data_IF_082404593076
#
_entry.id   IF_082404593076
#
_cell.length_a   1.000
_cell.length_b   1.000
_cell.length_c   1.000
_cell.angle_alpha   90.00
_cell.angle_beta   90.00
_cell.angle_gamma   90.00
#
_symmetry.space_group_name_H-M   'P 1'
#
loop_
_entity.id
_entity.type
_entity.pdbx_description
1 polymer ?
#
# COMPACT_ATOMS: atom_id res chain seq x y z
N UNK A 1 26.10 -10.61 8.18
CA UNK A 1 24.59 -10.96 7.63
C UNK A 1 24.18 -9.71 6.99
N UNK A 2 24.09 -8.14 7.42
CA UNK A 2 23.20 -7.22 6.46
C UNK A 2 24.32 -6.68 5.83
N UNK A 3 25.96 -7.35 5.41
CA UNK A 3 26.83 -6.54 4.54
C UNK A 3 26.72 -6.18 3.16
N UNK A 4 27.68 -5.80 2.31
CA UNK A 4 27.51 -5.45 1.14
C UNK A 4 27.36 -6.99 0.16
N UNK A 5 28.55 -7.42 0.66
CA UNK A 5 29.37 -8.30 -0.16
C UNK A 5 27.87 -9.81 0.01
N UNK A 6 27.13 -9.79 1.07
CA UNK A 6 25.45 -10.71 0.74
C UNK A 6 24.53 -9.75 -0.05
N UNK A 7 24.26 -8.58 -0.10
CA UNK A 7 23.81 -7.61 -0.78
C UNK A 7 24.28 -7.64 -2.22
N UNK A 8 25.25 -7.80 -2.33
CA UNK A 8 25.59 -7.94 -4.20
C UNK A 8 25.60 -8.97 -4.49
N UNK A 9 25.96 -10.41 -3.93
CA UNK A 9 25.36 -11.91 -3.98
C UNK A 9 23.67 -12.29 -4.05
N UNK A 10 22.94 -11.12 -3.38
CA UNK A 10 21.23 -11.40 -3.52
C UNK A 10 20.96 -10.66 -4.56
N UNK A 11 21.31 -9.28 -4.73
CA UNK A 11 20.75 -8.19 -5.41
C UNK A 11 22.45 -7.67 -6.28
N UNK A 12 22.66 -8.07 -7.37
CA UNK A 12 23.96 -7.61 -8.23
C UNK A 12 23.70 -6.39 -8.68
N UNK A 13 22.53 -6.15 -8.79
CA UNK A 13 22.39 -4.72 -10.01
C UNK A 13 21.48 -3.64 -8.37
N UNK A 14 21.54 -4.26 -7.11
CA UNK A 14 20.78 -3.97 -6.16
C UNK A 14 19.21 -2.98 -6.13
N UNK A 15 18.58 -4.02 -7.10
CA UNK A 15 17.40 -3.70 -7.08
C UNK A 15 16.47 -4.48 -6.86
N UNK A 16 15.82 -4.42 -6.00
CA UNK A 16 14.15 -5.05 -5.24
C UNK A 16 12.59 -4.95 -5.96
N UNK A 17 12.77 -6.42 -6.54
CA UNK A 17 11.23 -6.38 -6.89
C UNK A 17 9.99 -6.28 -5.90
N UNK A 18 8.96 -5.33 -5.90
CA UNK A 18 7.75 -4.99 -4.84
C UNK A 18 6.67 -5.37 -5.52
N UNK A 19 5.87 -6.41 -5.12
CA UNK A 19 4.45 -6.27 -5.62
C UNK A 19 3.67 -5.99 -4.90
N UNK A 20 2.78 -4.45 -4.93
CA UNK A 20 2.14 -3.87 -4.03
C UNK A 20 0.60 -4.38 -4.64
N UNK A 21 -0.55 -4.50 -3.86
CA UNK A 21 -1.65 -4.93 -3.91
C UNK A 21 -3.01 -4.51 -3.09
N UNK A 22 -3.97 -3.27 -3.50
CA UNK A 22 -5.19 -3.13 -2.55
C UNK A 22 -6.19 -3.26 -3.16
N UNK A 23 -6.99 -4.00 -2.47
CA UNK A 23 -8.24 -4.44 -2.76
C UNK A 23 -9.47 -4.51 -1.59
N UNK A 24 -10.48 -3.35 -1.75
CA UNK A 24 -12.18 -3.30 -1.30
C UNK A 24 -12.63 -4.98 -1.08
N UNK A 25 -12.88 -5.52 -0.28
CA UNK A 25 -13.44 -7.19 -0.59
C UNK A 25 -14.70 -6.72 -0.43
N UNK A 26 -15.56 -5.41 0.03
CA UNK A 26 -17.01 -5.35 0.49
C UNK A 26 -17.69 -5.53 1.90
N UNK A 27 -16.64 -6.83 2.25
CA UNK A 27 -17.05 -7.54 3.76
C UNK A 27 -17.58 -8.50 3.01
N UNK A 28 -17.32 -9.02 1.94
CA UNK A 28 -17.90 -10.07 1.10
C UNK A 28 -17.40 -11.13 2.05
N UNK A 29 -17.95 -13.11 2.37
CA UNK A 29 -17.73 -13.84 3.13
C UNK A 29 -17.18 -14.87 1.96
N UNK A 30 -17.69 -14.69 0.28
CA UNK A 30 -16.93 -15.61 -0.82
C UNK A 30 -15.60 -15.11 -1.20
N UNK A 31 -14.56 -15.84 -0.31
CA UNK A 31 -13.38 -15.58 -1.22
C UNK A 31 -13.36 -16.19 -2.60
N UNK A 32 -12.28 -15.19 -3.56
CA UNK A 32 -12.72 -16.14 -4.75
C UNK A 32 -11.65 -17.62 -4.89
N UNK A 33 -12.13 -18.71 -5.63
CA UNK A 33 -11.30 -19.41 -6.06
C UNK A 33 -9.63 -19.77 -6.04
N UNK A 34 -9.89 -19.05 -7.03
CA UNK A 34 -8.31 -18.58 -7.17
C UNK A 34 -7.65 -17.31 -7.00
N UNK A 35 -6.47 -16.66 -6.52
CA UNK A 35 -5.47 -15.66 -6.79
C UNK A 35 -4.66 -15.58 -7.52
N UNK A 36 -4.06 -16.36 -8.63
CA UNK A 36 -3.63 -16.26 -9.17
C UNK A 36 -3.49 -14.95 -10.47
N UNK A 37 -4.81 -14.47 -10.42
CA UNK A 37 -4.88 -12.99 -11.46
C UNK A 37 -4.38 -11.91 -10.48
N UNK A 38 -4.66 -12.21 -9.36
CA UNK A 38 -4.44 -11.27 -8.65
C UNK A 38 -3.00 -11.26 -7.95
N UNK A 39 -2.06 -12.11 -7.94
CA UNK A 39 -1.11 -12.29 -7.24
C UNK A 39 0.43 -12.79 -8.63
N UNK A 40 0.17 -12.97 -9.13
CA UNK A 40 0.52 -13.63 -10.70
C UNK A 40 0.45 -12.98 -11.78
N UNK A 41 0.06 -11.63 -11.75
CA UNK A 41 -0.46 -11.31 -12.90
C UNK A 41 0.46 -11.72 -14.41
N UNK A 42 -0.04 -11.51 -15.69
CA UNK A 42 0.57 -12.32 -16.87
C UNK A 42 1.89 -11.55 -17.21
N UNK A 43 2.17 -9.90 -17.06
CA UNK A 43 2.61 -9.26 -17.49
C UNK A 43 4.16 -8.89 -16.54
N UNK A 44 4.35 -9.69 -15.91
CA UNK A 44 5.59 -9.96 -14.52
C UNK A 44 6.36 -10.46 -15.57
N UNK A 45 7.27 -10.34 -16.13
CA UNK A 45 8.51 -10.44 -16.68
C UNK A 45 9.41 -11.05 -15.86
N UNK A 46 9.44 -10.96 -14.04
CA UNK A 46 10.20 -11.69 -13.18
C UNK A 46 9.23 -11.64 -11.94
N UNK A 47 10.17 -12.21 -11.07
CA UNK A 47 9.23 -13.21 -9.88
C UNK A 47 9.69 -11.98 -8.62
N UNK A 48 9.07 -11.41 -7.98
CA UNK A 48 8.55 -10.46 -7.08
C UNK A 48 9.71 -10.56 -5.67
N UNK A 49 10.12 -9.95 -5.01
CA UNK A 49 10.69 -10.17 -3.64
C UNK A 49 9.80 -10.29 -2.28
N UNK A 50 8.86 -9.03 -2.53
CA UNK A 50 8.02 -9.09 -1.59
C UNK A 50 7.10 -8.73 -2.22
N UNK A 51 5.53 -9.36 -1.72
CA UNK A 51 4.08 -9.43 -1.63
C UNK A 51 3.35 -8.22 -0.46
N UNK A 52 3.42 -7.28 -0.89
CA UNK A 52 2.66 -6.30 -0.23
C UNK A 52 0.97 -5.99 0.05
N UNK A 53 0.27 -6.65 0.27
CA UNK A 53 -1.08 -7.00 0.07
C UNK A 53 -2.32 -6.19 1.35
N UNK A 54 -2.96 -5.29 1.01
CA UNK A 54 -3.36 -4.37 1.51
C UNK A 54 -5.09 -4.47 1.28
N UNK A 55 -6.07 -4.74 2.41
CA UNK A 55 -7.28 -5.29 2.01
C UNK A 55 -8.23 -4.42 3.04
N UNK A 56 -8.89 -3.66 2.35
CA UNK A 56 -10.04 -3.07 2.60
C UNK A 56 -11.43 -3.16 3.38
N UNK A 57 -12.27 -3.48 4.02
CA UNK A 57 -13.20 -4.40 4.51
C UNK A 57 -13.39 -5.68 3.94
N UNK A 58 -12.33 -6.13 4.76
CA UNK A 58 -11.90 -7.70 4.70
C UNK A 58 -12.79 -8.63 4.77
N UNK A 59 -12.98 -9.74 4.16
CA UNK A 59 -13.68 -11.11 4.93
C UNK A 59 -13.24 -11.29 6.49
N UNK A 60 -14.72 -11.37 7.35
CA UNK A 60 -14.34 -11.82 8.39
C UNK A 60 -13.36 -12.54 9.27
N UNK A 61 -13.06 -14.13 7.87
CA UNK A 61 -12.18 -15.15 8.28
C UNK A 61 -10.53 -14.31 7.86
N UNK A 62 -10.14 -13.44 8.26
CA UNK A 62 -8.70 -13.29 8.45
C UNK A 62 -7.89 -14.38 8.07
N UNK A 63 -8.07 -15.33 8.99
CA UNK A 63 -6.85 -16.85 8.73
C UNK A 63 -7.05 -17.09 7.22
N UNK A 64 -7.93 -17.54 6.96
CA UNK A 64 -8.70 -18.36 5.98
C UNK A 64 -7.96 -17.51 4.46
N UNK A 65 -7.95 -15.93 4.72
CA UNK A 65 -7.53 -15.17 3.52
C UNK A 65 -5.87 -15.38 3.80
N UNK A 66 -5.42 -15.05 4.84
CA UNK A 66 -3.86 -15.40 4.95
C UNK A 66 -3.39 -16.56 4.10
N UNK A 67 -4.27 -17.86 4.58
CA UNK A 67 -3.72 -19.20 4.00
C UNK A 67 -4.30 -18.99 2.27
N UNK A 68 -4.91 -18.46 2.35
CA UNK A 68 -5.25 -18.62 0.39
C UNK A 68 -3.81 -17.72 -0.24
N UNK A 69 -3.77 -16.70 0.64
CA UNK A 69 -2.39 -16.21 0.22
C UNK A 69 -1.11 -16.97 -0.08
N UNK A 70 -0.98 -17.37 0.75
CA UNK A 70 0.18 -18.58 1.64
C UNK A 70 0.26 -19.52 0.38
N UNK A 71 -1.27 -20.53 0.13
CA UNK A 71 -1.18 -21.35 -1.26
C UNK A 71 -0.87 -20.74 -1.91
N UNK A 72 -1.51 -19.65 -2.27
CA UNK A 72 -0.90 -19.48 -4.25
C UNK A 72 0.42 -19.03 -4.46
N UNK A 73 0.60 -18.24 -3.30
CA UNK A 73 2.29 -17.60 -3.44
C UNK A 73 3.33 -19.02 -3.17
N UNK A 74 2.96 -20.02 -2.75
CA UNK A 74 3.71 -21.59 -2.14
C UNK A 74 4.92 -20.83 -2.01
N UNK A 75 5.45 -21.81 -1.62
CA UNK A 75 6.91 -22.56 -0.47
C UNK A 75 7.89 -21.32 -0.91
N UNK A 76 7.93 -21.01 -2.17
CA UNK A 76 8.98 -20.14 -2.26
C UNK A 76 9.11 -18.65 -1.37
N UNK A 77 7.76 -18.35 -1.16
CA UNK A 77 7.53 -17.20 0.17
C UNK A 77 6.75 -17.71 1.04
N UNK A 78 7.22 -16.65 2.45
CA UNK A 78 6.86 -16.71 3.58
C UNK A 78 5.79 -15.16 3.95
N UNK A 79 5.14 -15.30 4.83
CA UNK A 79 4.58 -14.38 5.59
C UNK A 79 5.08 -13.53 6.15
N UNK A 80 6.01 -12.49 5.99
CA UNK A 80 7.15 -11.67 7.13
C UNK A 80 5.75 -11.34 8.38
N UNK A 81 5.02 -10.89 8.13
CA UNK A 81 4.09 -10.03 8.82
C UNK A 81 2.73 -9.59 8.77
N UNK A 82 2.01 -9.46 9.44
CA UNK A 82 0.64 -9.40 8.80
C UNK A 82 0.14 -8.38 10.36
N UNK A 83 -1.04 -7.75 9.79
CA UNK A 83 -1.88 -6.71 10.87
C UNK A 83 -2.68 -5.77 10.46
N UNK A 84 -3.40 -5.64 11.23
CA UNK A 84 -5.59 -5.75 10.83
C UNK A 84 -5.61 -4.58 12.24
N UNK A 85 -6.65 -3.38 11.76
CA UNK A 85 -7.17 -2.39 12.08
C UNK A 85 -9.02 -2.91 12.08
N UNK A 86 -9.76 -3.46 13.15
CA UNK A 86 -11.03 -3.77 12.40
C UNK A 86 -10.61 -4.89 11.04
N UNK A 87 -11.30 -4.15 10.49
CA UNK A 87 -11.80 -5.23 8.91
C UNK A 87 -10.46 -4.85 8.09
N UNK A 88 -9.49 -3.89 7.69
CA UNK A 88 -8.03 -3.17 7.21
C UNK A 88 -7.38 -4.38 7.60
N UNK A 89 -7.07 -4.66 6.54
CA UNK A 89 -5.48 -5.81 6.44
C UNK A 89 -3.77 -5.56 5.81
N UNK A 90 -3.01 -5.80 6.07
CA UNK A 90 -1.99 -5.55 5.89
C UNK A 90 -1.38 -6.40 6.18
N UNK A 91 -0.74 -7.09 4.48
CA UNK A 91 0.30 -8.64 4.69
C UNK A 91 1.13 -8.19 4.28
N UNK A 92 2.39 -8.83 4.68
CA UNK A 92 3.43 -8.75 3.52
C UNK A 92 4.55 -10.12 4.01
N UNK A 93 4.28 -10.84 2.28
CA UNK A 93 5.40 -11.24 2.00
C UNK A 93 6.74 -11.40 1.77
N UNK A 94 7.20 -12.23 2.11
CA UNK A 94 8.99 -12.13 1.14
C UNK A 94 9.30 -13.28 0.68
N UNK A 95 10.25 -13.74 -0.10
CA UNK A 95 11.02 -14.97 -0.48
C UNK A 95 11.55 -15.23 0.82
N UNK A 96 12.01 -16.96 1.02
CA UNK A 96 12.03 -17.32 2.22
C UNK A 96 13.35 -17.29 2.53
N UNK A 97 14.74 -16.91 1.17
CA UNK A 97 15.92 -16.73 1.51
C UNK A 97 16.53 -15.97 2.00
N UNK A 98 15.44 -14.44 1.73
CA UNK A 98 15.68 -12.74 2.26
C UNK A 98 14.95 -12.77 3.48
N UNK A 99 14.25 -13.51 4.13
CA UNK A 99 14.16 -13.08 5.56
C UNK A 99 15.18 -12.71 6.67
N UNK A 100 16.35 -13.38 6.10
CA UNK A 100 17.51 -13.20 7.31
C UNK A 100 17.89 -11.74 7.06
N UNK A 101 17.48 -10.62 5.84
CA UNK A 101 17.91 -9.44 5.55
C UNK A 101 17.25 -8.60 5.75
N UNK A 102 16.04 -8.93 6.96
CA UNK A 102 15.00 -7.97 7.27
C UNK A 102 15.33 -7.72 8.76
N UNK A 103 15.02 -6.36 9.38
CA UNK A 103 14.67 -5.95 10.70
C UNK A 103 13.29 -6.64 11.17
N UNK A 104 13.33 -6.69 13.13
CA UNK A 104 11.95 -6.74 13.30
C UNK A 104 11.00 -5.54 12.82
N UNK A 105 10.00 -6.26 12.66
CA UNK A 105 8.92 -5.62 11.62
C UNK A 105 8.19 -4.60 12.53
N UNK A 106 8.02 -3.38 12.66
CA UNK A 106 6.94 -2.88 13.71
C UNK A 106 5.50 -2.15 12.70
N UNK A 107 4.54 -2.40 13.40
CA UNK A 107 3.43 -1.75 12.73
C UNK A 107 2.65 -0.82 13.87
N UNK A 108 1.83 -0.16 13.10
CA UNK A 108 1.04 0.98 13.67
C UNK A 108 -0.44 1.40 13.03
N UNK A 109 -1.55 2.14 14.01
CA UNK A 109 -2.76 1.97 13.21
C UNK A 109 -3.09 3.24 13.60
N UNK A 110 -3.39 4.09 12.62
CA UNK A 110 -4.61 5.20 13.02
C UNK A 110 -5.93 5.29 12.94
N UNK A 111 -6.80 5.43 13.76
CA UNK A 111 -8.97 5.36 13.07
C UNK A 111 -9.09 7.38 12.79
N UNK A 112 -9.14 7.35 11.82
CA UNK A 112 -9.61 8.57 11.14
C UNK A 112 -10.82 8.90 11.71
N UNK A 113 -11.74 8.34 11.33
CA UNK A 113 -13.30 7.87 11.79
C UNK A 113 -13.69 6.97 11.98
N UNK A 114 -14.93 7.22 12.99
CA UNK A 114 -15.66 6.10 14.10
C UNK A 114 -17.14 6.20 12.85
N UNK A 115 -17.27 5.11 12.01
CA UNK A 115 -18.41 5.40 11.48
C UNK A 115 -19.61 4.82 12.26
N UNK A 116 -19.01 3.44 12.96
CA UNK A 116 -19.80 2.62 13.82
C UNK A 116 -18.93 1.48 14.64
N UNK A 117 -19.57 1.19 16.04
CA UNK A 117 -18.78 0.05 16.56
C UNK A 117 -17.84 -0.98 15.41
N UNK A 118 -18.45 -1.65 14.73
CA UNK A 118 -17.70 -2.61 13.56
C UNK A 118 -17.22 -1.52 12.54
N UNK A 119 -17.60 -0.11 12.34
CA UNK A 119 -17.19 0.22 10.85
C UNK A 119 -16.36 1.55 11.26
N UNK A 120 -14.66 1.49 10.36
CA UNK A 120 -13.82 2.38 11.07
C UNK A 120 -13.28 2.79 10.01
N UNK A 121 -12.56 4.33 9.86
CA UNK A 121 -12.20 4.45 8.67
C UNK A 121 -10.47 4.57 9.10
N UNK A 122 -9.68 4.66 8.71
CA UNK A 122 -7.82 4.80 9.37
C UNK A 122 -7.20 4.08 7.84
N UNK A 123 -5.44 3.87 9.09
CA UNK A 123 -4.67 3.08 8.41
C UNK A 123 -4.38 2.45 9.32
N UNK A 124 -3.47 0.98 8.31
CA UNK A 124 -2.64 0.05 8.95
C UNK A 124 -1.11 0.65 8.40
N UNK A 125 -0.33 0.43 9.12
CA UNK A 125 1.31 1.03 8.77
C UNK A 125 2.34 -0.16 8.94
N UNK A 126 3.00 -0.84 7.95
CA UNK A 126 3.92 -1.69 8.52
C UNK A 126 5.61 -1.65 8.19
N UNK A 127 6.69 -1.14 8.90
CA UNK A 127 7.82 -0.28 8.62
C UNK A 127 8.98 -1.56 9.11
N UNK A 128 9.97 -2.08 8.32
CA UNK A 128 11.10 -2.75 8.81
C UNK A 128 12.26 -2.44 7.72
N UNK A 129 13.35 -2.64 8.40
CA UNK A 129 14.91 -2.73 7.66
C UNK A 129 15.23 -3.60 6.69
N UNK A 130 15.18 -3.40 5.46
CA UNK A 130 15.46 -4.65 4.27
C UNK A 130 17.30 -3.87 4.15
N UNK A 131 18.56 -4.62 4.57
CA UNK A 131 19.32 -4.38 4.63
C UNK A 131 19.91 -3.09 5.34
N UNK A 132 20.10 -2.14 4.44
CA UNK A 132 20.29 -0.65 4.86
C UNK A 132 19.28 0.32 4.43
N UNK A 133 17.94 0.23 3.56
CA UNK A 133 17.14 0.39 3.39
C UNK A 133 15.89 0.32 3.89
N UNK A 134 15.06 1.33 4.62
CA UNK A 134 14.29 1.45 5.79
C UNK A 134 12.76 1.48 4.95
N UNK A 135 11.59 0.61 4.79
CA UNK A 135 10.49 0.75 4.08
C UNK A 135 9.47 0.60 5.25
N UNK A 136 8.16 1.83 4.30
CA UNK A 136 7.05 1.92 5.21
C UNK A 136 6.03 1.73 4.30
N UNK A 137 5.11 0.47 4.83
CA UNK A 137 3.85 0.25 4.26
C UNK A 137 2.30 1.17 4.46
N UNK A 138 1.73 1.81 3.75
CA UNK A 138 0.52 2.30 4.80
C UNK A 138 -0.34 1.62 3.74
N UNK A 139 -1.55 1.13 4.06
CA UNK A 139 -2.78 0.90 3.68
C UNK A 139 -3.72 1.77 4.32
N UNK A 140 -4.53 2.05 3.96
CA UNK A 140 -5.70 3.36 4.09
C UNK A 140 -7.14 3.12 3.48
N UNK A 141 -8.08 3.38 4.38
CA UNK A 141 -10.22 3.48 4.28
C UNK A 141 -9.97 4.95 4.42
N UNK A 142 -10.16 5.69 3.38
CA UNK A 142 -10.56 7.02 3.42
C UNK A 142 -12.12 7.08 3.87
N UNK A 143 -12.65 8.46 3.69
CA UNK A 143 -13.61 9.11 4.10
C UNK A 143 -14.19 8.70 2.48
N UNK A 144 -15.44 8.10 2.90
CA UNK A 144 -16.57 7.90 1.19
C UNK A 144 -17.35 8.88 0.74
N UNK A 145 -17.78 9.07 -0.45
CA UNK A 145 -18.75 10.00 -0.64
C UNK A 145 -17.83 11.31 -1.55
N UNK A 146 -18.84 11.39 -2.85
CA UNK A 146 -18.20 12.71 -3.62
C UNK A 146 -17.77 13.73 -3.18
N UNK A 147 -18.12 14.35 -2.57
CA UNK A 147 -18.33 15.83 -1.97
C UNK A 147 -17.01 15.59 -0.67
N UNK A 148 -16.65 14.73 -0.52
CA UNK A 148 -15.66 14.64 0.47
C UNK A 148 -14.42 14.73 0.93
N UNK A 149 -14.21 15.50 -0.49
CA UNK A 149 -12.57 15.74 -0.77
C UNK A 149 -11.82 16.13 0.63
N UNK A 150 -12.35 17.47 1.24
CA UNK A 150 -11.96 17.93 2.36
C UNK A 150 -11.82 16.83 3.71
N UNK A 151 -12.62 16.32 3.65
CA UNK A 151 -12.43 15.15 4.70
C UNK A 151 -11.42 13.77 4.90
N UNK A 152 -11.17 13.43 3.38
CA UNK A 152 -10.16 12.76 2.87
C UNK A 152 -8.70 13.53 3.10
N UNK A 153 -8.62 14.85 3.04
CA UNK A 153 -7.67 15.33 3.35
C UNK A 153 -7.08 15.36 4.93
N UNK A 154 -8.69 15.66 5.58
CA UNK A 154 -8.48 15.26 7.05
C UNK A 154 -7.81 14.01 7.27
N UNK A 155 -8.31 13.29 6.38
CA UNK A 155 -7.68 11.56 7.09
C UNK A 155 -6.22 11.46 6.60
N UNK A 156 -5.80 12.07 5.58
CA UNK A 156 -4.42 11.72 5.16
C UNK A 156 -3.64 12.61 6.06
N UNK A 157 -3.81 13.86 6.53
CA UNK A 157 -2.89 14.83 7.64
C UNK A 157 -2.95 13.71 9.03
N UNK A 158 -4.02 13.07 9.53
CA UNK A 158 -3.96 12.44 10.97
C UNK A 158 -3.63 11.25 10.65
N UNK A 159 -3.69 10.62 9.62
CA UNK A 159 -2.67 9.49 9.07
C UNK A 159 -1.03 10.05 9.57
N UNK A 160 -0.69 10.70 8.78
CA UNK A 160 0.77 11.36 8.49
C UNK A 160 1.87 11.67 9.78
N UNK A 161 0.69 12.69 11.06
CA UNK A 161 0.52 12.95 12.04
C UNK A 161 0.95 12.08 13.16
N UNK A 162 0.10 10.97 12.89
CA UNK A 162 -0.15 10.00 13.99
C UNK A 162 0.37 8.90 14.08
N UNK A 163 0.68 8.09 13.16
CA UNK A 163 1.14 7.07 12.55
C UNK A 163 2.56 7.01 13.28
N UNK A 164 2.74 6.40 14.80
CA UNK A 164 3.94 5.87 15.44
C UNK A 164 4.89 5.32 14.51
N UNK A 165 5.59 5.02 13.75
CA UNK A 165 6.65 4.05 13.23
C UNK A 165 7.90 5.33 12.86
N UNK A 166 9.23 5.04 12.70
CA UNK A 166 9.46 3.79 13.85
C UNK A 166 9.27 3.90 15.49
N UNK A 167 8.99 2.75 15.93
CA UNK A 167 8.90 2.94 17.52
C UNK A 167 10.69 2.88 18.11
N UNK A 168 10.76 1.54 17.80
CA UNK A 168 12.31 1.56 18.37
C UNK A 168 13.40 0.62 16.81
N UNK A 169 12.96 0.59 15.89
CA UNK A 169 13.89 0.73 14.67
C UNK A 169 14.66 1.89 14.05
N UNK A 170 15.95 2.51 14.50
CA UNK A 170 16.31 3.30 14.16
C UNK A 170 16.21 3.81 13.13
N UNK A 171 16.03 5.24 12.63
CA UNK A 171 15.63 6.08 11.70
C UNK A 171 16.86 5.90 10.38
N UNK A 172 17.32 5.70 9.65
CA UNK A 172 17.85 5.04 8.67
C UNK A 172 18.82 6.61 8.54
N UNK A 173 17.91 7.60 8.06
CA UNK A 173 18.20 8.89 7.59
C UNK A 173 17.53 10.44 8.59
N UNK A 174 18.12 10.57 10.00
CA UNK A 174 17.37 11.05 10.73
C UNK A 174 17.49 12.75 10.62
N UNK A 175 17.87 13.19 10.00
CA UNK A 175 18.52 14.56 9.11
C UNK A 175 17.68 15.12 8.06
N UNK A 176 16.80 13.76 7.38
CA UNK A 176 15.34 14.11 6.56
C UNK A 176 14.47 14.28 6.89
N UNK A 177 14.14 13.29 8.55
CA UNK A 177 12.91 13.25 9.14
C UNK A 177 12.25 14.34 9.54
N UNK A 178 11.26 14.31 9.99
CA UNK A 178 10.11 15.30 10.50
C UNK A 178 9.56 14.71 11.70
N UNK A 179 8.86 15.05 12.47
CA UNK A 179 8.34 14.75 13.93
C UNK A 179 6.67 14.63 13.75
N UNK A 180 6.21 15.59 12.49
CA UNK A 180 4.86 16.01 12.24
C UNK A 180 4.50 15.02 10.75
N UNK A 181 5.60 14.28 10.64
CA UNK A 181 5.33 13.55 8.95
C UNK A 181 6.33 12.18 9.01
N UNK A 182 5.05 11.02 9.50
CA UNK A 182 5.81 9.80 9.12
C UNK A 182 6.30 9.56 8.33
N UNK A 183 5.85 10.22 6.89
CA UNK A 183 6.31 9.64 5.85
C UNK A 183 7.93 9.95 5.34
N UNK A 184 8.30 10.99 5.77
CA UNK A 184 9.81 11.65 5.98
C UNK A 184 10.96 10.75 6.82
N UNK A 185 10.12 9.70 7.45
CA UNK A 185 11.15 9.15 8.46
C UNK A 185 11.72 7.44 8.34
N UNK A 186 11.71 7.51 6.38
CA UNK A 186 12.06 6.14 5.77
C UNK A 186 12.20 6.55 4.30
N UNK A 187 13.15 5.61 4.25
CA UNK A 187 13.54 5.29 2.49
C UNK A 187 12.66 5.71 1.37
N UNK A 188 12.08 4.32 1.42
CA UNK A 188 10.85 3.92 0.96
C UNK A 188 9.83 4.14 1.71
N UNK A 189 8.43 4.81 1.05
CA UNK A 189 7.27 4.87 1.14
C UNK A 189 6.38 4.57 0.31
N UNK A 190 5.20 3.23 0.54
CA UNK A 190 4.45 3.11 -0.07
C UNK A 190 2.68 3.18 0.76
N UNK A 191 2.13 4.26 0.14
CA UNK A 191 0.91 4.26 0.72
C UNK A 191 0.04 4.13 -0.48
N UNK A 192 -0.84 3.22 -0.25
CA UNK A 192 -1.80 2.67 -1.38
C UNK A 192 -3.25 2.23 -0.36
N UNK A 193 -4.41 1.88 -1.05
CA UNK A 193 -5.58 1.69 0.00
C UNK A 193 -6.90 2.22 -0.66
N UNK A 194 -7.53 2.07 -0.22
CA UNK A 194 -9.35 2.37 -0.96
C UNK A 194 -9.22 4.43 -0.71
N UNK A 195 -8.78 4.86 -1.00
CA UNK A 195 -8.30 6.92 -1.11
C UNK A 195 -10.21 6.96 -1.17
N UNK A 196 -10.86 6.46 -1.77
CA UNK A 196 -12.18 6.87 -1.92
C UNK A 196 -12.70 8.29 -3.15
N UNK A 197 -11.28 8.87 -3.46
CA UNK A 197 -11.68 9.89 -4.40
C UNK A 197 -12.41 9.41 -5.76
N UNK A 198 -12.85 10.49 -6.59
CA UNK A 198 -13.90 9.81 -7.01
C UNK A 198 -14.28 10.93 -8.65
N UNK A 199 -14.40 10.95 -9.52
CA UNK A 199 -14.55 11.54 -10.72
C UNK A 199 -15.26 12.53 -10.67
N UNK A 200 -14.68 14.07 -10.55
CA UNK A 200 -15.73 15.62 -10.49
C UNK A 200 -16.65 15.50 -11.83
N UNK A 201 -17.03 14.65 -12.25
CA UNK A 201 -18.22 14.38 -13.44
C UNK A 201 -19.24 13.98 -12.69
N UNK A 202 -20.57 14.24 -13.41
CA UNK A 202 -22.07 13.36 -12.83
C UNK A 202 -21.42 11.90 -13.84
N UNK A 203 -22.61 11.04 -13.39
CA UNK A 203 -22.75 10.08 -14.19
C UNK A 203 -23.04 9.86 -15.13
N UNK A 204 -23.97 10.59 -16.09
CA UNK A 204 -24.37 10.53 -17.45
C UNK A 204 -23.07 11.07 -17.97
N UNK A 205 -22.08 12.17 -17.58
CA UNK A 205 -20.98 12.49 -18.11
C UNK A 205 -19.64 11.82 -18.49
N UNK A 206 -19.86 10.94 -17.51
CA UNK A 206 -18.54 9.62 -17.33
C UNK A 206 -18.66 8.39 -18.35
N UNK A 207 -20.41 7.91 -18.08
CA UNK A 207 -20.31 6.93 -18.98
C UNK A 207 -20.59 7.54 -20.03
N UNK A 208 -20.83 8.62 -20.86
CA UNK A 208 -20.89 9.25 -22.43
C UNK A 208 -19.16 9.33 -22.49
N UNK A 209 -18.47 9.75 -21.55
CA UNK A 209 -16.58 9.96 -21.68
C UNK A 209 -16.49 8.35 -21.95
N UNK A 210 -16.87 7.25 -21.14
CA UNK A 210 -16.11 5.74 -21.62
C UNK A 210 -16.63 5.35 -22.60
N UNK A 211 -17.82 5.77 -23.38
CA UNK A 211 -18.09 5.38 -24.40
C UNK A 211 -17.69 5.74 -25.41
N UNK A 212 -16.90 7.04 -25.10
CA UNK A 212 -16.65 7.69 -26.31
C UNK A 212 -15.18 7.61 -26.32
N UNK A 213 -14.26 6.97 -25.20
CA UNK A 213 -13.11 6.41 -25.21
C UNK A 213 -12.69 5.92 -25.85
N UNK A 214 -12.08 4.79 -26.84
CA UNK A 214 -11.99 3.89 -27.16
C UNK A 214 -11.04 2.89 -26.28
N UNK A 215 -11.16 1.61 -25.91
CA UNK A 215 -10.88 0.53 -25.25
C UNK A 215 -9.74 0.85 -24.78
N UNK A 216 -8.80 1.65 -23.59
CA UNK A 216 -7.69 1.55 -23.14
C UNK A 216 -7.43 3.42 -23.25
N UNK A 217 -7.90 4.29 -23.49
CA UNK A 217 -7.70 5.80 -23.50
C UNK A 217 -8.57 6.06 -22.65
N UNK A 218 -7.63 6.20 -20.81
CA UNK A 218 -7.91 6.74 -19.79
C UNK A 218 -8.23 7.97 -19.25
N UNK A 219 -7.24 8.97 -20.41
CA UNK A 219 -6.33 10.45 -20.20
C UNK A 219 -7.75 11.46 -19.54
N UNK A 220 -8.93 11.25 -20.31
CA UNK A 220 -10.39 12.47 -20.43
C UNK A 220 -10.81 11.91 -18.96
N UNK A 221 -10.47 10.93 -19.02
CA UNK A 221 -11.28 10.44 -16.99
C UNK A 221 -10.21 11.13 -15.91
N UNK A 222 -9.14 10.73 -16.18
CA UNK A 222 -8.50 11.57 -15.30
C UNK A 222 -7.81 12.95 -14.81
N UNK A 223 -8.51 13.76 -15.87
CA UNK A 223 -8.66 14.99 -15.60
C UNK A 223 -9.15 15.40 -14.85
N UNK A 224 -10.20 14.42 -14.63
CA UNK A 224 -11.80 14.73 -13.75
C UNK A 224 -11.60 14.09 -12.49
N UNK A 225 -10.61 13.04 -11.89
CA UNK A 225 -9.91 12.53 -10.89
C UNK A 225 -9.72 13.41 -10.23
N UNK A 226 -10.56 13.42 -8.70
CA UNK A 226 -9.84 14.39 -7.62
C UNK A 226 -8.78 14.43 -6.75
N UNK A 227 -8.37 13.04 -6.86
CA UNK A 227 -6.77 12.39 -6.72
C UNK A 227 -6.19 13.31 -7.05
N UNK A 228 -5.77 12.90 -8.63
CA UNK A 228 -4.92 13.62 -9.33
C UNK A 228 -4.66 15.38 -9.26
N UNK A 229 -6.20 16.04 -8.86
CA UNK A 229 -6.10 17.26 -8.91
C UNK A 229 -5.53 18.31 -7.29
N UNK A 230 -5.69 16.96 -6.01
CA UNK A 230 -5.35 17.44 -4.74
C UNK A 230 -4.05 17.35 -4.97
N UNK A 231 -3.52 16.34 -5.41
CA UNK A 231 -1.83 15.88 -5.74
C UNK A 231 -1.36 17.11 -6.55
N UNK A 232 -1.89 17.77 -7.51
CA UNK A 232 -1.24 18.62 -8.81
C UNK A 232 -1.30 20.19 -7.10
N UNK A 233 -2.31 20.44 -6.69
CA UNK A 233 -2.85 21.23 -5.80
C UNK A 233 -1.49 21.61 -4.41
N UNK A 234 -0.88 20.30 -4.27
CA UNK A 234 0.03 19.82 -3.22
C UNK A 234 -0.54 19.33 -1.64
N UNK A 235 -1.78 19.13 -1.86
CA UNK A 235 -2.48 19.13 -0.49
C UNK A 235 -2.38 17.37 0.08
N UNK A 236 -1.66 16.57 -0.92
CA UNK A 236 -1.10 15.37 -1.00
C UNK A 236 0.12 15.38 -1.50
N UNK A 237 1.62 14.53 -0.42
CA UNK A 237 2.41 14.46 -0.77
C UNK A 237 2.88 13.08 -1.82
N UNK A 238 3.36 13.59 -3.00
CA UNK A 238 3.58 12.67 -4.09
C UNK A 238 5.06 12.54 -4.23
N UNK A 239 5.90 12.10 -3.43
CA UNK A 239 7.64 11.73 -4.15
C UNK A 239 7.60 10.92 -5.52
N UNK A 240 7.50 10.76 -6.38
CA UNK A 240 7.16 10.21 -7.66
C UNK A 240 8.79 9.47 -7.57
N UNK A 241 9.13 8.25 -7.16
CA UNK A 241 9.84 7.33 -7.61
C UNK A 241 10.55 7.65 -8.83
N UNK A 242 11.42 8.14 -9.48
CA UNK A 242 12.15 8.75 -10.56
C UNK A 242 12.73 7.42 -10.96
N UNK A 243 11.95 6.27 -11.54
CA UNK A 243 11.92 4.69 -12.12
C UNK A 243 12.96 5.17 -12.95
N UNK A 244 13.44 6.57 -13.95
CA UNK A 244 13.53 6.95 -14.69
C UNK A 244 15.24 7.50 -15.22
N UNK A 245 16.25 7.20 -14.59
CA UNK A 245 17.52 7.93 -13.64
C UNK A 245 18.49 7.05 -14.14
N UNK A 246 18.51 6.06 -14.10
CA UNK A 246 19.70 5.01 -13.78
C UNK A 246 19.34 3.38 -15.10
N UNK A 247 18.94 3.53 -15.98
CA UNK A 247 19.42 2.80 -17.43
C UNK A 247 20.67 2.75 -17.36
#
# INVERSE_FOLDING_TARGET
LLGAEELDRYFPDRRVGLYIATWNMQGERGLPTNLDDLLLPTDSEFAQDFYIIGVQEGCPDRREWETRLQETLGPYYVMLYAASHGVLYLTVFVRRDLIWFCSEVEHATVTTRIISQIKTKGAVGIAFTFFGTSFLFITSHFTSGDAKVYERILDYNKIVEALALPKGLPDTNPYRSTTSDVTTRFDQVFWFGDFNFRLSKDRVDVETLMNHTGAGNMDTLLEHDQLSKEMKDGMFACRRLNLSEHF
#
